data_IF_674955107468
#
_entry.id   IF_674955107468
#
_cell.length_a   1.000
_cell.length_b   1.000
_cell.length_c   1.000
_cell.angle_alpha   90.00
_cell.angle_beta   90.00
_cell.angle_gamma   90.00
#
_symmetry.space_group_name_H-M   'P 1'
#
loop_
_entity.id
_entity.type
_entity.pdbx_description
1 polymer ?
#
# COMPACT_ATOMS: atom_id res chain seq x y z
N UNK A 1 45.41 -56.74 -19.97
CA UNK A 1 44.12 -56.12 -20.84
C UNK A 1 43.24 -54.88 -20.58
N UNK A 2 43.78 -53.71 -20.95
CA UNK A 2 42.62 -52.87 -20.43
C UNK A 2 41.26 -52.36 -21.31
N UNK A 3 40.39 -52.42 -21.13
CA UNK A 3 39.27 -52.04 -21.94
C UNK A 3 38.79 -50.29 -22.31
N UNK A 4 38.52 -49.96 -23.29
CA UNK A 4 38.77 -48.41 -23.63
C UNK A 4 36.91 -48.46 -23.36
N UNK A 5 36.45 -47.54 -22.37
CA UNK A 5 35.57 -46.76 -22.04
C UNK A 5 34.92 -46.17 -23.72
N UNK A 6 33.39 -46.61 -23.91
CA UNK A 6 32.47 -46.38 -24.87
C UNK A 6 32.15 -44.76 -24.84
N UNK A 7 32.62 -43.75 -25.67
CA UNK A 7 32.14 -42.70 -26.49
C UNK A 7 31.19 -41.19 -25.55
N UNK A 8 32.32 -40.44 -25.59
CA UNK A 8 31.89 -39.08 -25.58
C UNK A 8 31.56 -38.70 -27.08
N UNK A 9 29.66 -38.31 -27.18
CA UNK A 9 29.41 -37.88 -27.94
C UNK A 9 29.44 -36.56 -27.96
N UNK A 10 29.91 -35.87 -28.55
CA UNK A 10 30.32 -34.09 -29.28
C UNK A 10 29.37 -33.86 -29.29
N UNK A 11 28.49 -32.81 -29.13
CA UNK A 11 27.62 -31.90 -29.16
C UNK A 11 27.89 -31.38 -31.12
N UNK A 12 26.82 -31.68 -31.83
CA UNK A 12 27.14 -31.41 -33.20
C UNK A 12 26.69 -29.62 -33.15
N UNK A 13 27.43 -29.31 -34.07
CA UNK A 13 27.17 -27.43 -34.80
C UNK A 13 25.77 -27.63 -35.42
N UNK A 14 25.28 -28.56 -35.68
CA UNK A 14 23.84 -28.63 -36.27
C UNK A 14 22.62 -28.68 -34.58
N UNK A 15 22.91 -29.75 -34.20
CA UNK A 15 21.94 -29.10 -33.00
C UNK A 15 21.78 -27.96 -32.25
N UNK A 16 23.04 -26.95 -31.87
CA UNK A 16 23.62 -26.02 -31.33
C UNK A 16 22.56 -25.04 -32.32
N UNK A 17 22.98 -24.90 -32.93
CA UNK A 17 21.98 -24.44 -34.49
C UNK A 17 20.73 -24.16 -34.33
N UNK A 18 19.89 -24.97 -34.29
CA UNK A 18 18.61 -25.58 -33.74
C UNK A 18 17.94 -24.64 -32.72
N UNK A 19 18.75 -25.37 -31.12
CA UNK A 19 18.36 -24.67 -30.25
C UNK A 19 18.46 -23.22 -29.84
N UNK A 20 19.69 -22.32 -30.61
CA UNK A 20 19.83 -20.96 -30.38
C UNK A 20 18.85 -20.41 -31.69
N UNK A 21 18.24 -21.53 -32.85
CA UNK A 21 16.67 -20.54 -33.28
C UNK A 21 15.17 -20.85 -32.54
N UNK A 22 15.12 -21.53 -31.98
CA UNK A 22 13.93 -22.09 -30.89
C UNK A 22 14.26 -21.02 -30.03
N UNK A 23 15.18 -20.97 -29.35
CA UNK A 23 15.63 -19.73 -28.13
C UNK A 23 15.44 -18.22 -28.56
N UNK A 24 15.45 -18.44 -29.97
CA UNK A 24 15.32 -16.89 -30.43
C UNK A 24 13.80 -16.77 -30.56
N UNK A 25 13.06 -17.34 -31.36
CA UNK A 25 11.74 -17.27 -31.47
C UNK A 25 10.91 -17.29 -30.27
N UNK A 26 11.06 -18.00 -28.92
CA UNK A 26 10.51 -18.03 -28.20
C UNK A 26 10.83 -16.38 -27.06
N UNK A 27 12.00 -16.03 -27.09
CA UNK A 27 12.32 -14.68 -26.51
C UNK A 27 11.77 -13.86 -27.07
N UNK A 28 12.01 -13.61 -28.48
CA UNK A 28 10.50 -12.83 -29.15
C UNK A 28 9.08 -12.80 -29.09
N UNK A 29 8.59 -13.50 -28.30
CA UNK A 29 7.37 -13.81 -28.35
C UNK A 29 7.26 -13.74 -26.47
N UNK A 30 8.67 -14.00 -25.85
CA UNK A 30 8.13 -13.87 -24.37
C UNK A 30 8.53 -12.18 -23.73
N UNK A 31 9.62 -11.50 -24.11
CA UNK A 31 9.94 -10.32 -23.65
C UNK A 31 8.71 -9.10 -23.84
N UNK A 32 8.09 -8.79 -24.59
CA UNK A 32 7.29 -7.98 -25.16
C UNK A 32 5.62 -8.46 -23.63
N UNK A 33 5.65 -9.91 -23.60
CA UNK A 33 4.38 -9.82 -22.86
C UNK A 33 4.76 -9.96 -21.60
N UNK A 34 5.88 -10.14 -21.11
CA UNK A 34 6.22 -10.04 -19.52
C UNK A 34 6.41 -8.38 -19.29
N UNK A 35 6.81 -7.78 -19.98
CA UNK A 35 6.17 -6.15 -20.13
C UNK A 35 5.82 -5.59 -19.44
N UNK A 36 4.40 -6.10 -19.99
CA UNK A 36 3.05 -5.56 -20.26
C UNK A 36 2.00 -6.16 -18.99
N UNK A 37 2.81 -7.48 -18.31
CA UNK A 37 2.07 -8.10 -17.36
C UNK A 37 2.52 -7.57 -15.93
N UNK A 38 4.01 -6.71 -16.10
CA UNK A 38 4.32 -5.99 -14.66
C UNK A 38 3.53 -5.05 -14.77
N UNK A 39 3.66 -4.09 -15.72
CA UNK A 39 3.18 -2.77 -15.73
C UNK A 39 1.87 -2.89 -15.55
N UNK A 40 0.84 -4.03 -15.78
CA UNK A 40 -0.56 -3.96 -15.47
C UNK A 40 -0.73 -4.51 -13.51
N UNK A 41 0.33 -5.26 -12.97
CA UNK A 41 0.22 -5.38 -11.94
C UNK A 41 0.67 -4.21 -10.84
N UNK A 42 1.70 -2.86 -11.40
CA UNK A 42 1.78 -2.20 -10.59
C UNK A 42 0.33 -1.59 -10.56
N UNK A 43 -0.21 -1.06 -11.82
CA UNK A 43 -1.61 -0.36 -11.94
C UNK A 43 -2.83 -0.94 -11.15
N UNK A 44 -3.12 -2.10 -10.97
CA UNK A 44 -4.17 -2.94 -10.26
C UNK A 44 -3.45 -2.47 -8.77
N UNK A 45 -2.45 -2.59 -8.60
CA UNK A 45 -1.93 -2.70 -7.21
C UNK A 45 -2.10 -1.23 -6.99
N UNK A 46 -2.05 -0.13 -7.26
CA UNK A 46 -2.22 1.27 -7.04
C UNK A 46 -3.89 1.62 -6.71
N UNK A 47 -4.10 1.00 -7.70
CA UNK A 47 -5.97 0.99 -7.65
C UNK A 47 -6.51 0.48 -6.19
N UNK A 48 -6.07 -0.84 -6.13
CA UNK A 48 -6.62 -1.62 -4.85
C UNK A 48 -6.27 -0.85 -3.52
N UNK A 49 -4.62 0.07 -3.65
CA UNK A 49 -4.34 0.67 -2.64
C UNK A 49 -5.45 2.05 -2.44
N UNK A 50 -5.26 2.70 -3.73
CA UNK A 50 -6.31 3.83 -3.54
C UNK A 50 -7.78 3.53 -2.80
N UNK A 51 -8.41 2.45 -3.35
CA UNK A 51 -9.44 1.79 -2.72
C UNK A 51 -9.44 1.89 -1.30
N UNK A 52 -8.75 0.89 -0.74
CA UNK A 52 -8.53 0.59 0.58
C UNK A 52 -8.79 1.91 0.77
N UNK A 53 -7.85 2.67 0.97
CA UNK A 53 -7.45 4.25 2.39
C UNK A 53 -8.97 5.20 1.44
N UNK A 54 -9.30 5.29 0.66
CA UNK A 54 -10.52 5.92 0.63
C UNK A 54 -11.81 5.42 1.23
N UNK A 55 -11.27 3.93 1.30
CA UNK A 55 -13.20 3.07 2.00
C UNK A 55 -12.78 3.40 3.84
N UNK A 56 -11.31 2.95 3.85
CA UNK A 56 -10.65 3.78 5.36
C UNK A 56 -10.91 4.95 6.08
N UNK A 57 -11.08 6.32 5.29
CA UNK A 57 -11.16 7.57 5.45
C UNK A 57 -13.14 7.55 5.66
N UNK A 58 -13.93 6.96 4.71
CA UNK A 58 -15.20 6.84 4.83
C UNK A 58 -15.88 6.30 6.02
N UNK A 59 -15.12 5.11 6.24
CA UNK A 59 -15.24 4.01 7.76
C UNK A 59 -14.61 5.24 9.06
N UNK A 60 -13.99 5.68 8.69
CA UNK A 60 -13.24 6.32 10.00
C UNK A 60 -14.10 7.43 10.25
N UNK A 61 -14.75 8.45 9.33
CA UNK A 61 -15.72 9.66 9.07
C UNK A 61 -16.82 9.07 9.48
N UNK A 62 -17.14 7.25 9.81
CA UNK A 62 -18.91 7.34 10.05
C UNK A 62 -18.78 7.35 11.02
N UNK A 63 -17.58 6.10 11.84
CA UNK A 63 -17.17 5.67 13.05
C UNK A 63 -17.25 6.71 14.20
N UNK A 64 -16.72 7.71 13.90
CA UNK A 64 -16.72 8.97 14.52
C UNK A 64 -17.67 9.80 14.36
N UNK A 65 -18.95 9.69 13.51
CA UNK A 65 -19.64 10.87 13.56
C UNK A 65 -19.39 11.99 13.11
N UNK A 66 -18.64 12.13 11.72
CA UNK A 66 -18.16 13.19 11.58
C UNK A 66 -18.17 13.84 9.83
N UNK A 67 -18.80 14.93 9.77
CA UNK A 67 -19.58 14.92 8.20
C UNK A 67 -18.61 16.16 7.71
N UNK A 68 -17.60 16.64 7.95
CA UNK A 68 -16.20 16.72 7.68
C UNK A 68 -14.80 16.72 8.89
N UNK A 69 -13.86 16.60 7.80
CA UNK A 69 -12.47 16.54 8.50
C UNK A 69 -12.00 17.62 8.93
N UNK A 70 -12.09 17.82 10.07
CA UNK A 70 -11.50 18.66 11.20
C UNK A 70 -9.64 19.43 10.77
N UNK A 71 -8.84 18.94 10.32
CA UNK A 71 -7.68 18.97 9.89
C UNK A 71 -7.06 18.31 8.74
N UNK A 72 -8.09 18.36 7.69
CA UNK A 72 -7.51 17.52 6.39
C UNK A 72 -6.13 17.57 6.02
N UNK A 73 -5.24 16.20 4.98
CA UNK A 73 -4.16 16.68 4.63
C UNK A 73 -4.27 16.95 3.18
N UNK A 74 -4.14 18.63 3.13
CA UNK A 74 -4.55 18.96 1.83
C UNK A 74 -2.98 19.29 1.02
N UNK A 75 -2.11 19.66 1.48
CA UNK A 75 -0.70 20.17 0.96
C UNK A 75 0.33 19.45 0.87
N UNK A 76 0.48 18.70 1.93
CA UNK A 76 1.56 17.78 2.28
C UNK A 76 1.34 16.41 1.97
N UNK A 77 1.20 15.64 1.14
CA UNK A 77 1.18 14.71 0.93
C UNK A 77 1.68 13.55 1.69
N UNK A 78 0.76 12.41 2.32
CA UNK A 78 1.78 11.69 3.03
C UNK A 78 1.74 10.04 2.62
N UNK A 79 2.54 9.19 3.26
CA UNK A 79 2.74 7.63 3.09
C UNK A 79 2.21 7.07 4.46
N UNK A 80 2.36 7.77 5.12
CA UNK A 80 2.49 6.95 7.17
C UNK A 80 0.63 7.39 7.28
N UNK A 81 0.20 5.98 7.68
CA UNK A 81 -1.40 5.86 7.93
C UNK A 81 -1.84 6.53 9.41
N UNK A 82 -0.37 6.31 10.14
CA UNK A 82 -0.80 6.89 11.60
C UNK A 82 -0.48 8.45 11.39
N UNK A 83 -0.24 8.84 10.32
CA UNK A 83 0.03 10.55 10.30
C UNK A 83 -1.63 10.87 9.69
N UNK A 84 -2.04 9.96 8.98
CA UNK A 84 -3.69 10.44 8.38
C UNK A 84 -4.94 9.92 8.52
N UNK A 85 -5.79 10.98 8.49
CA UNK A 85 -5.68 11.69 8.03
C UNK A 85 -5.31 13.16 8.51
N UNK A 86 -5.66 12.72 10.36
CA UNK A 86 -6.01 13.98 11.16
C UNK A 86 -5.05 13.37 12.65
N UNK A 87 -3.93 14.41 12.63
CA UNK A 87 -2.93 13.56 14.04
C UNK A 87 -3.46 15.15 15.15
N UNK A 88 -3.70 16.54 14.33
CA UNK A 88 -3.36 17.79 15.18
C UNK A 88 -4.79 18.40 15.59
N UNK A 89 -6.00 17.80 15.14
CA UNK A 89 -7.19 18.24 15.94
C UNK A 89 -7.71 17.76 17.47
N UNK A 90 -7.26 17.66 18.62
CA UNK A 90 -7.71 17.25 19.62
C UNK A 90 -9.18 17.86 19.89
N UNK A 91 -8.87 18.81 19.77
CA UNK A 91 -9.75 20.03 20.40
C UNK A 91 -11.59 19.40 19.57
N UNK A 92 -11.41 18.90 18.38
CA UNK A 92 -12.57 18.63 17.66
C UNK A 92 -12.60 17.21 17.84
N UNK A 93 -12.33 16.26 18.44
CA UNK A 93 -12.50 15.04 18.74
C UNK A 93 -13.72 14.76 19.90
N UNK A 94 -14.33 15.49 20.97
CA UNK A 94 -14.80 15.12 21.96
C UNK A 94 -14.17 14.56 22.53
N UNK A 95 -14.97 13.72 23.64
CA UNK A 95 -15.27 12.54 24.55
C UNK A 95 -14.93 11.38 24.01
N UNK A 96 -14.24 10.33 24.97
CA UNK A 96 -14.19 9.15 24.72
C UNK A 96 -15.11 8.37 25.37
N UNK A 97 -15.30 6.72 24.87
CA UNK A 97 -16.31 6.13 25.63
C UNK A 97 -16.56 6.09 26.85
N UNK A 98 -15.30 7.07 27.32
CA UNK A 98 -15.92 6.56 29.28
C UNK A 98 -15.93 8.08 30.04
N UNK A 99 -15.51 9.13 29.16
CA UNK A 99 -16.23 10.32 28.86
C UNK A 99 -15.01 10.91 29.10
N UNK A 100 -13.57 11.11 28.77
CA UNK A 100 -12.73 11.58 28.89
C UNK A 100 -12.55 12.32 27.16
N UNK A 101 -12.39 13.66 27.59
CA UNK A 101 -11.87 14.34 26.68
C UNK A 101 -10.19 14.07 25.92
N UNK A 102 -10.49 13.92 24.69
CA UNK A 102 -9.16 13.78 23.94
C UNK A 102 -8.24 14.87 23.90
N UNK A 103 -6.68 14.86 24.26
CA UNK A 103 -6.09 15.69 24.02
C UNK A 103 -4.88 15.83 23.23
N UNK A 104 -4.25 16.53 23.22
CA UNK A 104 -3.06 16.58 21.75
C UNK A 104 -1.96 15.57 21.80
N UNK A 105 -2.12 14.71 21.04
CA UNK A 105 -1.07 13.24 21.47
C UNK A 105 -1.78 11.80 21.58
N UNK A 106 -3.69 11.73 22.83
CA UNK A 106 -3.85 11.24 22.75
C UNK A 106 -4.65 10.81 21.17
N UNK A 107 -4.69 9.24 20.85
CA UNK A 107 -4.65 8.87 19.17
C UNK A 107 -5.85 8.47 19.20
N UNK A 108 -6.65 9.98 19.26
CA UNK A 108 -8.33 10.33 18.87
C UNK A 108 -8.46 9.98 17.55
N UNK A 109 -8.82 8.76 17.27
CA UNK A 109 -9.67 8.36 15.97
C UNK A 109 -9.33 8.90 14.79
N UNK A 110 -8.87 9.87 14.69
CA UNK A 110 -8.95 10.21 13.04
C UNK A 110 -7.51 10.32 12.12
N UNK A 111 -6.99 8.97 12.84
CA UNK A 111 -5.95 8.32 11.93
C UNK A 111 -6.02 6.64 11.37
N UNK A 112 -5.84 6.45 9.95
CA UNK A 112 -6.04 5.07 9.44
C UNK A 112 -5.08 4.20 10.52
N UNK A 113 -4.62 4.08 10.97
CA UNK A 113 -3.58 3.28 11.57
C UNK A 113 -3.74 4.00 13.03
N UNK A 114 -3.26 2.77 13.89
CA UNK A 114 -3.13 2.82 15.51
C UNK A 114 -3.61 3.82 16.31
N UNK A 115 -4.78 3.69 15.76
CA UNK A 115 -5.74 4.95 16.66
C UNK A 115 -6.12 4.55 17.91
N UNK A 116 -6.11 5.54 18.88
CA UNK A 116 -6.52 5.29 20.51
C UNK A 116 -8.20 5.52 20.46
N UNK A 117 -9.14 4.44 21.32
CA UNK A 117 -10.19 4.95 21.28
C UNK A 117 -10.92 5.55 23.01
N UNK A 118 -9.66 5.56 23.60
CA UNK A 118 -9.99 5.71 25.32
C UNK A 118 -8.98 6.91 25.55
N UNK A 119 -8.81 7.37 25.02
CA UNK A 119 -7.58 8.74 25.28
C UNK A 119 -6.60 8.40 26.15
N UNK A 120 -6.21 7.01 26.58
CA UNK A 120 -5.57 7.41 27.78
C UNK A 120 -4.15 7.07 27.41
N UNK A 121 -3.41 7.34 26.40
CA UNK A 121 -1.92 7.45 25.78
C UNK A 121 -1.66 6.31 25.83
N UNK A 122 -2.24 5.22 26.24
CA UNK A 122 -1.61 3.53 26.48
C UNK A 122 -1.99 2.28 25.28
N UNK A 123 -0.73 1.83 24.64
CA UNK A 123 -1.23 1.49 23.82
C UNK A 123 -1.58 0.31 23.51
N UNK A 124 -2.19 -0.15 24.75
CA UNK A 124 -3.24 -1.30 24.56
C UNK A 124 -4.22 -1.41 24.16
N UNK A 125 -5.17 -0.45 23.46
CA UNK A 125 -6.51 -0.46 22.64
C UNK A 125 -6.37 -0.15 21.57
N UNK A 126 -5.19 0.00 20.73
CA UNK A 126 -5.43 0.77 18.98
C UNK A 126 -6.07 -0.69 18.24
N UNK A 127 -7.19 0.76 17.91
CA UNK A 127 -7.84 -0.42 16.31
C UNK A 127 -7.24 0.56 15.46
N UNK A 128 -7.33 -0.50 14.20
CA UNK A 128 -6.29 0.07 12.63
C UNK A 128 -8.01 0.27 11.57
N UNK A 129 -7.99 1.13 11.17
CA UNK A 129 -9.07 0.74 9.36
C UNK A 129 -8.06 0.84 7.97
N UNK A 130 -6.56 0.83 8.02
CA UNK A 130 -5.60 -0.12 7.34
C UNK A 130 -5.04 -0.93 8.36
N UNK A 131 -4.63 -1.99 7.14
CA UNK A 131 -3.32 -3.38 7.80
C UNK A 131 -1.90 -2.79 7.73
N UNK A 132 -1.77 -1.40 6.96
CA UNK A 132 -0.56 -1.67 7.13
C UNK A 132 0.12 0.00 7.57
N UNK A 133 0.83 0.14 8.05
CA UNK A 133 1.18 1.95 8.57
C UNK A 133 1.68 2.28 7.19
N UNK A 134 2.62 1.72 6.87
CA UNK A 134 3.35 2.49 5.59
C UNK A 134 3.04 2.13 3.82
N UNK A 135 2.13 3.32 3.31
CA UNK A 135 1.63 3.02 1.55
C UNK A 135 2.74 2.95 0.57
N UNK A 136 2.63 1.84 -0.35
CA UNK A 136 3.47 2.44 -1.97
C UNK A 136 3.68 4.02 -2.04
N UNK A 137 2.64 4.32 -2.24
CA UNK A 137 1.73 5.89 -2.48
C UNK A 137 1.66 6.76 -1.68
N UNK A 138 2.09 7.97 -2.00
CA UNK A 138 1.12 9.45 -0.97
C UNK A 138 0.02 9.78 -1.21
N UNK A 139 -0.51 10.12 -0.40
CA UNK A 139 -1.80 10.55 -0.18
C UNK A 139 -2.33 11.82 0.57
N UNK A 140 -3.20 12.64 -0.09
CA UNK A 140 -4.29 13.90 0.04
C UNK A 140 -5.64 13.83 0.71
N UNK A 141 -6.48 14.49 1.35
CA UNK A 141 -7.24 14.43 1.65
C UNK A 141 -8.16 15.73 1.66
N UNK A 142 -9.46 15.73 1.35
CA UNK A 142 -10.17 17.40 1.71
C UNK A 142 -10.62 17.21 2.18
N UNK A 143 -11.27 17.95 3.00
CA UNK A 143 -12.34 18.35 4.45
C UNK A 143 -13.80 17.25 3.87
N UNK A 144 -13.74 16.90 3.12
CA UNK A 144 -15.05 15.98 2.71
C UNK A 144 -14.76 14.63 2.75
N UNK A 145 -13.38 13.98 3.03
CA UNK A 145 -13.27 12.77 2.60
C UNK A 145 -12.53 12.15 1.40
N UNK A 146 -12.76 12.86 0.58
CA UNK A 146 -12.18 12.35 -0.93
C UNK A 146 -10.84 12.83 -1.22
N UNK A 147 -10.05 11.42 -1.08
CA UNK A 147 -8.63 10.58 -1.22
C UNK A 147 -8.74 11.31 -2.58
N UNK A 148 -6.70 11.93 -2.79
CA UNK A 148 -5.71 11.86 -3.80
C UNK A 148 -4.62 11.36 -4.01
N UNK A 149 -4.54 10.49 -4.65
CA UNK A 149 -2.78 9.40 -4.55
C UNK A 149 -2.04 10.29 -5.67
N UNK A 150 -0.74 10.05 -5.24
CA UNK A 150 0.21 10.70 -5.56
C UNK A 150 1.32 9.85 -5.65
N UNK A 151 2.65 9.59 -6.65
CA UNK A 151 3.77 9.23 -7.18
C UNK A 151 4.79 9.29 -5.71
N UNK A 152 4.86 10.79 -6.01
CA UNK A 152 5.95 11.29 -5.51
C UNK A 152 5.26 12.27 -3.99
N UNK A 153 6.08 13.02 -3.40
CA UNK A 153 5.61 13.65 -2.41
C UNK A 153 5.21 14.89 -2.69
#
# INVERSE_FOLDING_TARGET
MRIPKKGEKGFTLIELLIVVAILGVLAAVVIPNVGRFIGRGGAEAKATEFSNIQSAVQAMMTDNKIALLPTPVTTTHTKDMNLFPDTTAAASKGTDILGNTYAAGDGAGFVLYQHDRIADGASGNLTNYVATQTTSYWYTVDAQGTVTQYDVP
#
